data_IF_182611322160
#
_entry.id   IF_182611322160
#
_cell.length_a   1.000
_cell.length_b   1.000
_cell.length_c   1.000
_cell.angle_alpha   90.00
_cell.angle_beta   90.00
_cell.angle_gamma   90.00
#
_symmetry.space_group_name_H-M   'P 1'
#
loop_
_entity.id
_entity.type
_entity.pdbx_description
1 polymer ?
#
# COMPACT_ATOMS: atom_id res chain seq x y z
N UNK A 1 -18.07 18.39 -14.52
CA UNK A 1 -17.37 17.04 -15.19
C UNK A 1 -16.53 16.63 -13.91
N UNK A 2 -16.42 15.76 -13.79
CA UNK A 2 -15.58 15.34 -12.85
C UNK A 2 -14.61 15.22 -12.93
N UNK A 3 -13.73 15.86 -12.36
CA UNK A 3 -12.22 15.92 -12.57
C UNK A 3 -11.82 14.12 -12.21
N UNK A 4 -11.08 14.03 -13.31
CA UNK A 4 -10.57 12.48 -13.24
C UNK A 4 -9.61 12.10 -11.65
N UNK A 5 -10.17 11.59 -10.85
CA UNK A 5 -9.72 11.14 -9.51
C UNK A 5 -8.47 10.64 -10.10
N UNK A 6 -7.24 11.36 -9.57
CA UNK A 6 -5.98 10.75 -9.76
C UNK A 6 -5.55 9.87 -9.78
N UNK A 7 -4.52 9.28 -10.47
CA UNK A 7 -3.67 7.84 -10.72
C UNK A 7 -3.32 7.35 -8.83
N UNK A 8 -3.76 5.95 -8.52
CA UNK A 8 -2.90 5.18 -7.50
C UNK A 8 -2.01 4.91 -8.27
N UNK A 9 -1.10 4.63 -7.19
CA UNK A 9 0.60 4.27 -7.21
C UNK A 9 1.05 3.07 -6.03
N UNK A 10 1.09 1.82 -6.68
CA UNK A 10 0.70 0.43 -6.20
C UNK A 10 2.08 0.43 -6.17
N UNK A 11 3.08 0.05 -4.97
CA UNK A 11 4.06 -0.65 -4.47
C UNK A 11 4.18 -1.87 -3.78
N UNK A 12 4.87 -2.68 -3.48
CA UNK A 12 5.20 -3.51 -2.83
C UNK A 12 6.48 -4.09 -2.46
N UNK A 13 7.29 -4.52 -1.65
CA UNK A 13 8.70 -4.55 -1.32
C UNK A 13 8.94 -5.87 -0.21
N UNK A 14 10.28 -6.91 -1.04
CA UNK A 14 10.26 -7.95 -0.21
C UNK A 14 12.12 -7.10 0.48
N UNK A 15 11.62 -7.52 1.34
CA UNK A 15 13.06 -7.18 2.76
C UNK A 15 13.68 -8.46 3.20
N UNK A 16 14.98 -8.51 3.81
CA UNK A 16 15.15 -9.20 4.33
C UNK A 16 15.01 -9.65 6.29
N UNK A 17 13.55 -9.01 6.66
CA UNK A 17 12.63 -8.74 7.45
C UNK A 17 12.15 -7.74 7.86
N UNK A 18 11.94 -7.32 9.69
CA UNK A 18 10.85 -6.22 9.29
C UNK A 18 11.62 -5.12 9.99
N UNK A 19 12.77 -5.19 10.51
CA UNK A 19 13.25 -4.46 11.05
C UNK A 19 14.03 -3.20 10.80
N UNK A 20 13.69 -2.32 10.58
CA UNK A 20 14.07 -1.00 9.83
C UNK A 20 15.28 -0.37 10.11
N UNK A 21 16.22 -0.94 11.25
CA UNK A 21 17.53 -0.95 11.60
C UNK A 21 18.34 -1.42 11.15
N UNK A 22 18.01 -2.74 10.39
CA UNK A 22 18.75 -4.05 10.10
C UNK A 22 18.37 -4.63 9.10
N UNK A 23 17.09 -4.84 9.00
CA UNK A 23 16.96 -5.70 7.56
C UNK A 23 16.85 -4.72 6.02
N UNK A 24 17.20 -4.91 5.27
CA UNK A 24 17.22 -4.60 4.10
C UNK A 24 16.68 -4.88 3.18
N UNK A 25 15.99 -3.91 2.14
CA UNK A 25 15.44 -3.94 0.99
C UNK A 25 15.78 -4.86 -0.11
N UNK A 26 15.37 -5.67 -0.72
CA UNK A 26 15.38 -6.89 -1.41
C UNK A 26 15.12 -6.66 -3.14
N UNK A 27 13.84 -6.15 -2.97
CA UNK A 27 13.11 -6.31 -3.79
C UNK A 27 12.16 -5.12 -4.31
N UNK A 28 11.68 -3.95 -4.99
CA UNK A 28 10.80 -3.52 -5.37
C UNK A 28 10.04 -3.14 -6.57
N UNK A 29 8.69 -3.43 -6.57
CA UNK A 29 7.93 -3.19 -7.77
C UNK A 29 7.00 -2.47 -7.60
N UNK A 30 6.64 -1.80 -8.92
CA UNK A 30 5.45 -0.58 -8.86
C UNK A 30 4.72 -0.77 -10.37
N UNK A 31 3.86 -0.66 -9.92
CA UNK A 31 2.40 -0.66 -10.72
C UNK A 31 1.81 0.70 -10.26
N UNK A 32 0.66 1.22 -11.79
CA UNK A 32 0.26 2.32 -11.72
C UNK A 32 -1.23 2.09 -12.38
N UNK A 33 -1.85 2.68 -11.40
CA UNK A 33 -3.60 2.27 -12.49
C UNK A 33 -4.56 3.96 -12.35
N UNK A 34 -5.28 4.16 -12.82
CA UNK A 34 -6.06 4.60 -13.01
C UNK A 34 -7.20 5.15 -11.49
N UNK A 35 -8.30 5.81 -10.99
CA UNK A 35 -9.23 5.73 -10.36
C UNK A 35 -10.03 4.66 -9.87
N UNK A 36 -10.26 3.90 -10.90
CA UNK A 36 -10.83 2.76 -11.67
C UNK A 36 -10.65 1.59 -11.68
N UNK A 37 -9.02 1.68 -10.67
CA UNK A 37 -8.73 0.40 -11.04
C UNK A 37 -8.21 -0.58 -12.22
N UNK A 38 -8.07 0.20 -13.42
CA UNK A 38 -7.43 0.25 -14.62
C UNK A 38 -6.22 -0.11 -14.23
N UNK A 39 -5.47 -1.07 -15.21
CA UNK A 39 -3.80 -1.00 -15.07
C UNK A 39 -3.16 -0.45 -16.18
N UNK A 40 -2.49 0.94 -15.92
CA UNK A 40 -2.29 1.71 -17.20
C UNK A 40 -0.78 0.65 -18.39
N UNK A 41 0.50 0.00 -17.04
CA UNK A 41 1.13 -0.39 -17.63
C UNK A 41 1.09 -1.68 -16.91
N UNK A 42 2.70 -2.11 -17.63
CA UNK A 42 2.78 -3.49 -16.84
C UNK A 42 3.59 -3.92 -15.76
N UNK A 43 3.91 -2.39 -15.14
CA UNK A 43 4.87 -2.29 -13.98
C UNK A 43 6.35 -2.57 -14.35
N UNK A 44 6.86 -2.29 -13.29
CA UNK A 44 8.05 -2.32 -12.99
C UNK A 44 8.37 -3.32 -11.89
N UNK A 45 9.59 -4.12 -11.95
CA UNK A 45 9.97 -4.58 -10.80
C UNK A 45 11.19 -5.06 -10.54
N UNK A 46 12.09 -4.76 -9.87
CA UNK A 46 13.39 -4.89 -9.76
C UNK A 46 13.91 -5.71 -8.56
N UNK A 47 14.68 -6.59 -8.57
CA UNK A 47 15.78 -6.91 -7.49
C UNK A 47 16.93 -6.26 -7.24
N UNK A 48 16.96 -5.78 -6.42
CA UNK A 48 18.18 -4.85 -4.95
C UNK A 48 19.02 -5.83 -4.45
N UNK A 49 20.39 -5.81 -4.64
CA UNK A 49 21.54 -6.80 -4.56
C UNK A 49 21.73 -6.10 -3.21
N UNK A 50 21.63 -7.61 -2.35
CA UNK A 50 21.95 -7.73 -0.96
C UNK A 50 23.13 -8.35 -1.03
N UNK A 51 23.64 -8.80 0.29
CA UNK A 51 25.32 -9.43 0.39
C UNK A 51 24.91 -10.92 1.25
N UNK A 52 25.70 -12.22 0.92
CA UNK A 52 25.61 -12.82 1.42
C UNK A 52 25.38 -12.76 3.43
N UNK A 53 26.01 -11.95 4.15
CA UNK A 53 25.69 -11.49 5.17
C UNK A 53 24.03 -11.59 5.63
N UNK A 54 23.46 -10.38 4.88
CA UNK A 54 21.87 -9.56 5.18
C UNK A 54 21.39 -11.11 4.62
N UNK A 55 21.68 -11.66 3.52
CA UNK A 55 20.70 -12.91 3.20
C UNK A 55 20.63 -14.19 4.42
N UNK A 56 21.80 -14.15 5.00
CA UNK A 56 21.76 -15.45 6.03
C UNK A 56 21.40 -14.38 7.41
N UNK A 57 21.34 -13.66 7.75
CA UNK A 57 20.98 -12.71 8.42
C UNK A 57 19.40 -12.82 8.83
N UNK A 58 18.46 -13.40 8.00
CA UNK A 58 16.64 -13.83 7.57
C UNK A 58 16.43 -14.51 8.68
N UNK A 59 15.33 -14.81 9.33
CA UNK A 59 14.79 -15.62 9.84
C UNK A 59 14.58 -16.78 8.78
N UNK A 60 14.08 -18.07 9.70
CA UNK A 60 13.94 -19.23 8.73
C UNK A 60 12.69 -19.37 7.84
N UNK A 61 12.16 -18.60 8.38
CA UNK A 61 10.58 -18.50 7.64
C UNK A 61 10.27 -17.69 6.21
N UNK A 62 11.09 -16.60 6.52
CA UNK A 62 11.35 -15.52 5.48
C UNK A 62 13.07 -16.34 4.79
N UNK A 63 13.74 -17.02 5.13
CA UNK A 63 14.47 -17.39 3.87
C UNK A 63 14.31 -18.62 3.41
N UNK A 64 13.16 -19.22 3.82
CA UNK A 64 12.38 -20.42 3.00
C UNK A 64 11.43 -19.84 1.91
N UNK A 65 10.89 -18.50 2.46
CA UNK A 65 9.75 -17.59 1.46
C UNK A 65 10.56 -17.35 0.25
N UNK A 66 11.84 -16.13 0.34
CA UNK A 66 12.41 -16.22 -0.91
C UNK A 66 13.30 -17.19 -1.62
N UNK A 67 13.51 -18.22 -0.66
CA UNK A 67 14.29 -19.49 -1.49
C UNK A 67 13.70 -19.79 -2.28
N UNK A 68 11.95 -20.18 -2.26
CA UNK A 68 10.97 -21.13 -2.51
C UNK A 68 10.74 -20.15 -3.96
N UNK A 69 10.36 -18.65 -3.44
CA UNK A 69 10.36 -17.89 -5.07
C UNK A 69 11.26 -17.30 -6.10
N UNK A 70 12.77 -18.43 -5.47
CA UNK A 70 13.37 -17.65 -6.86
C UNK A 70 14.43 -16.27 -6.21
N UNK A 71 13.74 -15.62 -4.78
CA UNK A 71 13.97 -14.24 -4.94
C UNK A 71 16.08 -14.57 -4.43
N UNK A 72 16.10 -15.20 -3.79
CA UNK A 72 17.29 -15.21 -3.21
C UNK A 72 18.43 -15.44 -3.88
N UNK A 73 18.32 -16.27 -4.87
CA UNK A 73 19.34 -16.29 -6.34
C UNK A 73 19.20 -15.20 -6.98
N UNK A 74 18.21 -14.54 -7.38
CA UNK A 74 17.85 -13.15 -7.80
C UNK A 74 18.59 -12.20 -7.06
N UNK A 75 18.93 -12.26 -6.03
CA UNK A 75 19.18 -11.05 -4.99
C UNK A 75 21.23 -11.44 -4.98
N UNK A 76 21.43 -12.50 -5.30
CA UNK A 76 22.72 -12.47 -5.00
C UNK A 76 23.53 -12.11 -6.83
N UNK A 77 22.10 -12.17 -7.69
CA UNK A 77 22.93 -12.38 -9.12
C UNK A 77 22.76 -10.72 -9.46
N UNK A 78 21.46 -10.05 -8.96
CA UNK A 78 21.62 -8.67 -8.96
C UNK A 78 22.75 -8.22 -8.77
N UNK A 79 23.03 -6.67 -9.59
CA UNK A 79 24.26 -5.65 -9.45
C UNK A 79 23.73 -4.44 -8.92
N UNK A 80 22.21 -4.20 -9.04
CA UNK A 80 21.11 -3.06 -8.85
C UNK A 80 21.23 -2.39 -7.54
N UNK A 81 21.71 -1.33 -7.38
CA UNK A 81 21.94 -0.69 -6.09
C UNK A 81 20.78 -0.01 -5.15
N UNK A 82 20.32 0.16 -4.24
CA UNK A 82 19.33 1.04 -4.06
C UNK A 82 19.03 1.83 -4.67
N UNK A 83 20.09 3.26 -4.50
CA UNK A 83 20.03 4.12 -5.33
C UNK A 83 19.44 4.03 -6.57
N UNK A 84 19.96 3.01 -7.63
CA UNK A 84 19.96 2.95 -8.61
C UNK A 84 18.69 2.37 -8.98
N UNK A 85 18.19 1.84 -7.80
CA UNK A 85 16.83 1.01 -8.18
C UNK A 85 15.21 2.31 -7.98
N UNK A 86 15.61 3.14 -7.18
CA UNK A 86 14.82 4.08 -6.77
C UNK A 86 14.94 5.26 -8.40
N UNK A 87 15.95 5.89 -8.43
CA UNK A 87 15.98 6.43 -9.63
C UNK A 87 15.26 5.76 -10.80
N UNK A 88 15.05 4.38 -10.93
CA UNK A 88 14.55 3.78 -11.65
C UNK A 88 12.88 3.58 -11.24
N UNK A 89 12.48 3.41 -10.51
CA UNK A 89 10.98 3.46 -10.05
C UNK A 89 10.57 5.03 -10.13
N UNK A 90 11.42 5.80 -9.77
CA UNK A 90 11.24 7.11 -9.99
C UNK A 90 11.09 8.03 -11.62
N UNK A 91 11.80 7.54 -12.91
CA UNK A 91 11.37 7.60 -13.91
C UNK A 91 10.48 6.83 -14.37
N UNK A 92 9.66 5.76 -13.61
CA UNK A 92 9.05 5.14 -13.99
C UNK A 92 7.35 5.75 -13.95
N UNK A 93 7.33 6.25 -12.55
CA UNK A 93 6.52 6.64 -11.61
C UNK A 93 6.06 8.30 -12.73
N UNK A 94 7.09 8.80 -12.79
CA UNK A 94 6.71 10.55 -13.88
C UNK A 94 6.22 10.05 -15.16
N UNK A 95 6.25 9.37 -15.60
CA UNK A 95 5.98 9.14 -16.95
C UNK A 95 3.80 9.26 -16.76
N UNK A 96 3.22 9.06 -15.25
CA UNK A 96 1.88 8.64 -15.00
C UNK A 96 1.96 9.75 -14.58
N UNK A 97 2.34 9.95 -13.10
CA UNK A 97 2.60 11.40 -11.98
C UNK A 97 3.50 12.27 -11.96
N UNK A 98 3.51 13.10 -13.12
CA UNK A 98 4.60 13.91 -13.21
C UNK A 98 4.94 15.07 -12.10
N UNK A 99 3.51 15.03 -11.26
CA UNK A 99 3.67 16.23 -10.05
C UNK A 99 4.05 15.58 -8.72
N UNK A 100 4.17 16.05 -8.07
CA UNK A 100 4.90 15.11 -6.65
C UNK A 100 3.47 15.67 -6.17
N UNK A 101 3.65 14.61 -4.78
CA UNK A 101 2.58 14.32 -3.83
C UNK A 101 0.87 14.59 -4.17
N UNK A 102 0.89 13.92 -5.54
CA UNK A 102 -0.34 13.76 -6.09
C UNK A 102 -0.99 12.45 -6.04
N UNK A 103 -0.33 11.79 -5.92
CA UNK A 103 -0.99 9.76 -5.89
C UNK A 103 -0.74 9.00 -4.82
N UNK A 104 -1.55 8.63 -4.24
CA UNK A 104 -1.08 7.91 -3.10
C UNK A 104 -0.34 6.81 -2.97
N UNK A 105 0.23 6.30 -2.02
CA UNK A 105 0.81 5.28 -1.96
C UNK A 105 -0.27 4.30 -1.60
N UNK A 106 -0.21 2.95 -2.22
CA UNK A 106 -0.90 1.74 -2.02
C UNK A 106 -0.49 0.30 -2.51
N UNK A 107 -1.14 -0.57 -1.55
CA UNK A 107 -1.22 -1.81 -1.56
C UNK A 107 -1.77 -2.53 0.03
N UNK A 108 -1.13 -3.17 0.30
CA UNK A 108 -1.93 -4.37 1.57
C UNK A 108 -0.75 -4.29 2.86
N UNK A 109 -0.93 -3.65 3.85
CA UNK A 109 -0.27 -3.46 4.90
C UNK A 109 1.14 -2.39 4.47
N UNK A 110 0.70 -0.84 4.00
CA UNK A 110 1.58 -0.71 2.88
C UNK A 110 2.41 0.31 3.81
N UNK A 111 1.87 0.51 4.89
CA UNK A 111 2.74 1.39 6.32
C UNK A 111 3.79 0.77 6.64
N UNK A 112 4.53 -0.73 6.41
CA UNK A 112 5.70 -1.29 6.29
C UNK A 112 6.20 -1.34 5.51
N UNK A 113 6.14 -0.83 4.36
CA UNK A 113 6.74 -0.80 2.82
C UNK A 113 6.91 0.35 2.69
N UNK A 114 6.44 1.35 3.07
CA UNK A 114 6.41 3.00 3.53
C UNK A 114 7.40 3.20 4.35
N UNK A 115 7.60 2.77 5.49
CA UNK A 115 8.58 2.53 6.42
C UNK A 115 10.46 2.42 5.72
N UNK A 116 10.48 1.43 4.91
CA UNK A 116 11.35 1.20 4.34
C UNK A 116 12.05 1.99 2.99
N UNK A 117 10.85 2.45 2.05
CA UNK A 117 10.77 3.30 0.84
C UNK A 117 11.33 4.70 1.81
N UNK A 118 10.45 5.11 3.01
CA UNK A 118 10.78 6.10 3.34
C UNK A 118 12.59 6.46 3.72
N UNK A 119 13.26 5.45 5.02
CA UNK A 119 14.58 4.78 4.80
C UNK A 119 15.73 5.17 3.61
N UNK A 120 15.27 4.33 2.35
CA UNK A 120 16.12 3.62 1.72
C UNK A 120 15.97 4.57 0.63
N UNK A 121 14.59 4.80 -0.44
CA UNK A 121 14.50 5.67 -1.24
C UNK A 121 13.57 7.16 -1.08
N UNK A 122 14.08 7.90 -0.16
CA UNK A 122 13.44 8.97 0.16
C UNK A 122 12.47 9.92 -1.13
N UNK A 123 13.72 9.87 -1.95
CA UNK A 123 13.07 10.58 -2.98
C UNK A 123 12.24 10.61 -4.22
N UNK A 124 11.81 9.11 -3.93
CA UNK A 124 10.39 8.04 -3.88
C UNK A 124 9.78 8.83 -3.36
N UNK A 125 9.84 8.44 -1.77
CA UNK A 125 8.60 8.30 -0.71
C UNK A 125 8.31 10.04 -0.63
N UNK A 126 9.05 11.03 -0.93
CA UNK A 126 8.72 12.53 -1.32
C UNK A 126 7.66 12.72 -2.09
N UNK A 127 7.88 12.13 -3.40
CA UNK A 127 7.18 11.73 -4.80
C UNK A 127 5.71 11.82 -4.43
N UNK A 128 5.04 10.43 -3.62
CA UNK A 128 3.87 10.21 -3.24
C UNK A 128 3.30 10.91 -2.50
N UNK A 129 2.53 10.92 -2.27
CA UNK A 129 0.96 11.75 -1.02
C UNK A 129 1.47 11.41 0.15
N UNK A 130 1.20 11.73 0.95
CA UNK A 130 1.69 11.29 2.34
C UNK A 130 0.34 10.23 2.54
N UNK A 131 -0.81 10.37 2.51
CA UNK A 131 -2.26 9.64 2.53
C UNK A 131 -1.73 8.06 1.53
N UNK A 132 -2.43 7.11 2.38
CA UNK A 132 -2.09 5.86 1.74
C UNK A 132 -3.48 5.28 1.37
N UNK A 133 -3.63 4.10 0.33
CA UNK A 133 -4.75 3.53 0.38
C UNK A 133 -3.88 2.00 0.63
N UNK A 134 -4.78 1.45 1.81
CA UNK A 134 -4.36 0.51 2.77
C UNK A 134 -5.90 -0.53 2.21
N UNK A 135 -5.29 -1.49 1.65
CA UNK A 135 -6.15 -2.06 1.56
C UNK A 135 -6.49 -3.18 2.72
N UNK A 136 -5.54 -3.65 3.21
CA UNK A 136 -5.62 -4.44 4.68
C UNK A 136 -6.83 -3.85 5.54
N UNK A 137 -6.57 -2.95 5.57
CA UNK A 137 -7.37 -1.97 6.77
C UNK A 137 -9.18 -1.93 6.00
N UNK A 138 -8.94 -2.04 4.90
CA UNK A 138 -10.69 -2.52 4.29
C UNK A 138 -10.93 -3.55 4.46
N UNK A 139 -10.27 -4.83 4.64
CA UNK A 139 -10.28 -6.12 4.64
C UNK A 139 -10.51 -6.27 6.31
N UNK A 140 -10.23 -5.73 7.07
CA UNK A 140 -9.95 -5.80 8.70
C UNK A 140 -11.32 -5.27 8.83
N UNK A 141 -12.00 -3.99 8.22
CA UNK A 141 -13.37 -3.72 8.37
C UNK A 141 -14.11 -4.49 7.54
N UNK A 142 -14.41 -5.37 6.62
CA UNK A 142 -14.78 -6.47 6.28
C UNK A 142 -15.01 -7.35 6.98
N UNK A 143 -14.13 -7.99 7.08
CA UNK A 143 -13.66 -9.26 8.68
C UNK A 143 -14.96 -8.93 9.60
N UNK A 144 -14.89 -7.75 9.94
CA UNK A 144 -15.89 -7.20 11.15
C UNK A 144 -17.27 -6.99 10.85
N UNK A 145 -17.44 -6.70 10.02
CA UNK A 145 -18.95 -5.78 9.51
C UNK A 145 -19.56 -6.64 8.18
N UNK A 146 -18.97 -7.05 7.25
CA UNK A 146 -19.31 -8.37 6.56
C UNK A 146 -18.35 -9.03 6.09
N UNK A 147 -18.42 -10.33 7.59
CA UNK A 147 -17.86 -11.97 7.17
C UNK A 147 -17.79 -12.68 5.90
N UNK A 148 -19.40 -12.06 5.38
CA UNK A 148 -19.69 -12.73 4.36
C UNK A 148 -18.72 -12.56 3.08
N UNK A 149 -18.49 -11.23 2.74
CA UNK A 149 -17.37 -10.62 1.76
C UNK A 149 -16.53 -11.18 2.51
N UNK A 150 -15.71 -11.10 4.03
CA UNK A 150 -14.49 -11.54 4.01
C UNK A 150 -13.82 -12.77 3.30
N UNK A 151 -14.79 -14.02 3.74
CA UNK A 151 -14.53 -15.21 3.53
C UNK A 151 -15.07 -15.57 1.93
N UNK A 152 -15.66 -14.76 1.61
CA UNK A 152 -15.84 -15.04 -0.14
C UNK A 152 -14.94 -14.04 -0.97
N UNK A 153 -13.18 -14.05 -0.51
CA UNK A 153 -12.65 -12.90 -1.22
C UNK A 153 -11.63 -14.01 -2.06
N UNK A 154 -11.52 -13.23 -3.36
CA UNK A 154 -10.69 -14.17 -4.16
C UNK A 154 -9.73 -14.61 -3.86
N UNK A 155 -9.37 -16.35 -4.14
CA UNK A 155 -7.89 -17.03 -3.30
C UNK A 155 -6.86 -16.21 -3.82
N UNK A 156 -5.83 -15.76 -3.04
CA UNK A 156 -4.13 -15.46 -3.35
C UNK A 156 -3.48 -16.64 -3.43
N UNK A 157 -3.04 -16.21 -4.78
CA UNK A 157 -1.23 -16.98 -4.69
C UNK A 157 -0.60 -17.09 -3.81
N UNK A 158 0.46 -17.84 -3.99
CA UNK A 158 2.10 -18.35 -3.22
C UNK A 158 3.00 -17.89 -3.69
N UNK A 159 2.77 -16.97 -4.97
CA UNK A 159 4.50 -16.15 -5.73
C UNK A 159 5.17 -15.74 -5.05
N UNK A 160 5.13 -14.70 -3.72
CA UNK A 160 5.72 -13.88 -2.60
C UNK A 160 6.84 -13.62 -3.56
N UNK A 161 6.41 -12.63 -4.76
CA UNK A 161 7.12 -11.54 -5.52
C UNK A 161 6.62 -10.46 -5.54
N UNK A 162 7.30 -9.19 -5.58
CA UNK A 162 6.38 -7.56 -4.92
C UNK A 162 5.51 -7.80 -6.35
N UNK A 163 5.65 -8.10 -7.73
CA UNK A 163 4.59 -7.54 -8.69
C UNK A 163 3.50 -8.28 -8.81
N UNK A 164 3.24 -9.53 -8.03
CA UNK A 164 2.60 -10.44 -8.13
C UNK A 164 1.68 -10.07 -7.11
N UNK A 165 2.52 -9.47 -5.60
CA UNK A 165 1.34 -9.41 -4.65
C UNK A 165 0.90 -8.00 -4.90
N UNK A 166 1.65 -7.56 -5.71
CA UNK A 166 0.69 -5.85 -6.28
C UNK A 166 -0.48 -6.30 -6.92
N UNK A 167 -0.24 -7.15 -8.04
CA UNK A 167 -1.37 -7.31 -8.49
C UNK A 167 -2.73 -7.84 -7.81
N UNK A 168 -2.43 -8.85 -6.84
CA UNK A 168 -3.20 -9.11 -5.52
C UNK A 168 -3.77 -8.32 -5.24
N UNK A 169 -2.95 -7.49 -4.68
CA UNK A 169 -3.91 -6.01 -3.75
C UNK A 169 -4.93 -5.45 -4.83
N UNK A 170 -4.18 -5.30 -5.72
CA UNK A 170 -5.51 -4.54 -7.02
C UNK A 170 -6.32 -5.11 -6.88
N UNK A 171 -6.28 -6.38 -7.54
CA UNK A 171 -7.61 -7.47 -7.78
C UNK A 171 -8.44 -7.44 -6.02
N UNK A 172 -7.96 -7.49 -4.78
CA UNK A 172 -8.45 -7.76 -3.67
C UNK A 172 -9.54 -6.37 -3.15
N UNK A 173 -8.99 -4.97 -4.02
CA UNK A 173 -9.63 -3.90 -3.71
C UNK A 173 -10.25 -3.44 -4.78
N UNK A 174 -10.52 -4.37 -5.85
CA UNK A 174 -11.39 -4.28 -7.02
C UNK A 174 -12.51 -5.21 -6.31
N UNK A 175 -12.20 -6.30 -5.24
CA UNK A 175 -13.38 -6.83 -4.94
C UNK A 175 -14.24 -6.37 -4.06
N UNK A 176 -13.56 -5.91 -3.31
CA UNK A 176 -14.10 -4.70 -2.16
C UNK A 176 -14.76 -3.92 -2.70
N UNK A 177 -14.48 -3.04 -3.18
CA UNK A 177 -14.78 -1.71 -4.38
C UNK A 177 -16.77 -2.45 -4.80
N UNK A 178 -16.44 -3.69 -5.39
CA UNK A 178 -17.84 -4.17 -6.19
C UNK A 178 -18.73 -4.49 -4.65
N UNK A 179 -18.35 -5.34 -3.28
CA UNK A 179 -18.99 -5.63 -2.35
C UNK A 179 -19.13 -4.82 -1.38
N UNK A 180 -18.45 -3.47 -1.10
CA UNK A 180 -18.53 -3.23 0.40
C UNK A 180 -19.32 -1.63 -0.06
N UNK A 181 -18.60 -0.93 -1.15
CA UNK A 181 -19.25 0.16 -1.64
C UNK A 181 -20.22 0.51 -2.45
N UNK A 182 -21.08 1.28 -1.96
CA UNK A 182 -21.89 1.54 -2.65
C UNK A 182 -22.37 1.82 -3.94
N UNK A 183 -23.06 1.38 -5.07
CA UNK A 183 -22.87 1.65 -6.64
C UNK A 183 -23.16 3.23 -6.96
N UNK A 184 -21.94 3.48 -8.25
CA UNK A 184 -22.53 4.55 -8.71
C UNK A 184 -21.70 5.68 -8.46
N UNK A 185 -22.45 7.34 -7.90
CA UNK A 185 -21.66 8.33 -7.33
C UNK A 185 -21.94 8.42 -5.19
N UNK A 186 -22.56 6.90 -5.24
CA UNK A 186 -22.80 7.15 -3.62
C UNK A 186 -24.18 7.71 -3.71
N UNK A 187 -24.62 8.20 -2.05
CA UNK A 187 -25.46 8.76 -1.74
C UNK A 187 -25.65 10.32 -2.35
N UNK A 188 -26.32 10.79 -2.58
CA UNK A 188 -26.79 12.32 -2.67
C UNK A 188 -26.47 13.12 -1.81
N UNK A 189 -26.45 14.31 -2.10
CA UNK A 189 -25.38 15.54 -1.01
C UNK A 189 -26.46 15.07 -0.24
N UNK A 190 -27.71 15.42 0.15
CA UNK A 190 -28.70 15.79 1.09
C UNK A 190 -28.54 13.87 1.80
N UNK A 191 -28.87 12.83 1.48
CA UNK A 191 -28.52 12.13 2.21
C UNK A 191 -26.73 11.88 3.37
N UNK A 192 -26.04 12.00 2.37
CA UNK A 192 -24.52 12.08 3.09
C UNK A 192 -24.75 13.29 4.10
N UNK A 193 -25.42 14.25 3.81
CA UNK A 193 -25.77 15.45 4.64
C UNK A 193 -26.14 14.80 6.37
N UNK A 194 -27.46 14.14 5.75
CA UNK A 194 -28.36 13.77 6.73
C UNK A 194 -27.52 12.76 7.87
N UNK A 195 -26.56 12.03 6.90
CA UNK A 195 -25.77 10.34 7.89
C UNK A 195 -24.79 11.19 8.44
N UNK A 196 -23.87 12.34 8.49
CA UNK A 196 -23.40 12.98 8.88
C UNK A 196 -23.82 13.43 10.32
N UNK A 197 -25.14 14.14 10.05
CA UNK A 197 -25.74 15.21 11.47
C UNK A 197 -25.95 13.77 12.61
N UNK A 198 -27.26 12.25 12.06
CA UNK A 198 -26.83 11.26 12.90
C UNK A 198 -25.88 11.51 13.06
N UNK A 199 -24.48 10.88 12.57
CA UNK A 199 -23.75 10.15 13.47
C UNK A 199 -22.94 11.26 13.97
N UNK A 200 -22.82 12.63 13.91
CA UNK A 200 -22.16 13.77 15.01
C UNK A 200 -23.00 13.88 16.34
N UNK A 201 -24.33 13.22 16.40
CA UNK A 201 -25.72 13.59 17.44
C UNK A 201 -25.06 12.09 18.30
N UNK A 202 -24.58 11.09 17.77
CA UNK A 202 -24.30 10.12 18.29
C UNK A 202 -22.92 10.38 19.20
N UNK A 203 -21.97 11.13 18.47
CA UNK A 203 -21.06 11.44 19.41
C UNK A 203 -20.73 12.46 20.22
N UNK A 204 -21.92 13.23 19.86
CA UNK A 204 -21.75 14.81 20.73
C UNK A 204 -21.88 14.56 22.31
N UNK A 205 -21.69 13.15 22.95
CA UNK A 205 -21.67 13.06 24.54
C UNK A 205 -20.38 13.21 24.58
N UNK A 206 -19.83 11.96 24.02
CA UNK A 206 -18.18 11.51 24.28
C UNK A 206 -17.55 12.92 23.92
N UNK A 207 -17.65 13.66 22.60
CA UNK A 207 -16.74 14.97 22.33
C UNK A 207 -16.82 15.85 23.28
N UNK A 208 -17.81 16.33 24.31
CA UNK A 208 -18.12 17.39 25.03
C UNK A 208 -17.45 16.68 26.40
N UNK A 209 -17.70 15.18 26.51
CA UNK A 209 -16.84 14.79 28.12
C UNK A 209 -15.32 14.76 27.48
N UNK A 210 -14.85 15.13 26.32
CA UNK A 210 -13.20 14.94 26.31
C UNK A 210 -12.76 16.50 26.33
N UNK A 211 -13.79 17.63 26.06
CA UNK A 211 -13.23 18.92 26.04
C UNK A 211 -13.80 19.12 27.39
N UNK A 212 -14.10 18.66 28.54
CA UNK A 212 -14.08 18.81 29.67
C UNK A 212 -12.60 18.55 30.97
N UNK A 213 -11.76 17.43 30.13
CA UNK A 213 -10.70 17.09 30.18
C UNK A 213 -9.55 17.97 30.13
N UNK A 214 -9.67 18.94 29.35
CA UNK A 214 -8.51 19.61 28.97
C UNK A 214 -8.14 20.84 30.01
N UNK A 215 -7.12 20.89 31.14
CA UNK A 215 -6.61 21.87 31.62
C UNK A 215 -7.01 23.04 30.82
N UNK A 216 -6.83 24.50 32.02
CA UNK A 216 -7.10 25.40 31.62
C UNK A 216 -5.58 25.77 31.12
N UNK A 217 -5.40 26.51 30.11
CA UNK A 217 -4.20 27.12 29.44
C UNK A 217 -3.57 28.13 30.87
N UNK A 218 -2.35 27.29 31.69
CA UNK A 218 -2.04 28.48 32.60
C UNK A 218 -0.81 29.54 31.97
#
# INVERSE_FOLDING_TARGET
MAESAGHLVWIDCEMTGLDLIKDQLIEVAVLVTDSDLNVLDPGLDLVIHADDEALAGMVDVVQEMHRKSGLTEAVRASTLTVAEAEQQVLAYLKRFVPDRRTAPLCGNSIGTDRGFLARDMPELDDHLHYRMVDVSSIKELARRWFPRVYFAQPPKGLAHRALADIIESVRELAYYRKTLFVDGTGPSSTEAQAAAGQVTETFAAVLAAGDATTPPEG
#
